data_IF_441691369244
#
_entry.id   IF_441691369244
#
_cell.length_a   1.000
_cell.length_b   1.000
_cell.length_c   1.000
_cell.angle_alpha   90.00
_cell.angle_beta   90.00
_cell.angle_gamma   90.00
#
_symmetry.space_group_name_H-M   'P 1'
#
loop_
_entity.id
_entity.type
_entity.pdbx_description
1 polymer ?
#
# COMPACT_ATOMS: atom_id res chain seq x y z
N UNK A 1 -10.02 -14.80 -16.13
CA UNK A 1 -11.65 -14.36 -15.80
C UNK A 1 -12.42 -15.00 -14.62
N UNK A 2 -12.40 -16.68 -15.08
CA UNK A 2 -12.90 -17.22 -13.32
C UNK A 2 -12.15 -16.99 -12.08
N UNK A 3 -11.10 -17.10 -12.36
CA UNK A 3 -10.42 -17.27 -11.01
C UNK A 3 -10.48 -16.15 -10.03
N UNK A 4 -10.56 -14.75 -10.67
CA UNK A 4 -10.96 -13.43 -9.99
C UNK A 4 -12.08 -13.26 -9.30
N UNK A 5 -13.26 -13.30 -10.09
CA UNK A 5 -14.08 -13.22 -9.49
C UNK A 5 -14.34 -14.29 -8.36
N UNK A 6 -14.09 -15.66 -8.74
CA UNK A 6 -14.10 -16.38 -7.44
C UNK A 6 -13.77 -16.34 -5.97
N UNK A 7 -12.73 -15.32 -5.81
CA UNK A 7 -12.11 -14.77 -4.96
C UNK A 7 -12.38 -13.52 -4.22
N UNK A 8 -13.58 -12.76 -5.16
CA UNK A 8 -14.18 -11.50 -4.85
C UNK A 8 -15.18 -12.17 -4.24
N UNK A 9 -15.97 -13.25 -4.69
CA UNK A 9 -17.15 -13.88 -4.17
C UNK A 9 -16.73 -14.62 -2.76
N UNK A 10 -15.63 -15.10 -2.78
CA UNK A 10 -15.16 -15.65 -1.35
C UNK A 10 -15.11 -14.45 0.02
N UNK A 11 -14.24 -13.41 -0.75
CA UNK A 11 -14.02 -12.22 0.16
C UNK A 11 -15.18 -11.43 0.65
N UNK A 12 -16.23 -11.33 -0.11
CA UNK A 12 -17.65 -10.90 0.19
C UNK A 12 -18.44 -11.96 1.04
N UNK A 13 -17.89 -13.34 0.76
CA UNK A 13 -18.75 -14.31 1.79
C UNK A 13 -17.50 -14.20 3.53
N UNK A 14 -16.43 -13.58 3.20
CA UNK A 14 -15.68 -13.93 4.62
C UNK A 14 -16.27 -12.77 5.37
N UNK A 15 -16.52 -11.30 4.55
CA UNK A 15 -16.90 -10.93 5.09
C UNK A 15 -18.46 -10.34 5.86
N UNK A 16 -19.13 -11.17 4.83
CA UNK A 16 -20.85 -11.53 5.88
C UNK A 16 -20.69 -12.48 6.97
N UNK A 17 -19.20 -13.53 7.05
CA UNK A 17 -19.87 -14.36 7.97
C UNK A 17 -19.25 -13.75 9.74
N UNK A 18 -18.36 -12.44 9.38
CA UNK A 18 -17.96 -11.83 10.91
C UNK A 18 -17.25 -12.56 11.19
N UNK A 19 -16.49 -14.00 10.74
CA UNK A 19 -15.45 -14.55 11.69
C UNK A 19 -14.17 -14.50 11.59
N UNK A 20 -13.32 -14.87 12.67
CA UNK A 20 -11.72 -15.38 12.11
C UNK A 20 -11.94 -16.35 10.76
N UNK A 21 -11.51 -16.19 9.87
CA UNK A 21 -10.68 -16.95 8.79
C UNK A 21 -9.05 -17.14 8.68
N UNK A 22 -8.92 -18.00 8.83
CA UNK A 22 -7.59 -18.38 8.94
C UNK A 22 -6.78 -18.78 7.40
N UNK A 23 -6.07 -18.39 6.38
CA UNK A 23 -6.08 -18.82 4.85
C UNK A 23 -4.61 -18.99 4.89
N UNK A 24 -4.65 -20.53 3.85
CA UNK A 24 -2.62 -20.61 3.99
C UNK A 24 -2.80 -20.65 2.35
N UNK A 25 -2.00 -19.76 1.61
CA UNK A 25 -1.39 -19.82 0.19
C UNK A 25 -0.10 -19.38 0.46
N UNK A 26 0.31 -20.34 -0.97
CA UNK A 26 1.84 -20.32 -1.24
C UNK A 26 1.91 -18.75 -2.75
N UNK A 27 0.80 -18.44 -2.69
CA UNK A 27 0.68 -16.93 -3.61
C UNK A 27 1.10 -15.92 -2.88
N UNK A 28 1.72 -14.62 -2.85
CA UNK A 28 1.84 -13.70 -1.98
C UNK A 28 0.56 -12.64 -3.02
N UNK A 29 0.37 -13.15 -4.27
CA UNK A 29 -0.69 -12.18 -4.48
C UNK A 29 -2.36 -12.25 -4.10
N UNK A 30 -2.56 -13.44 -3.50
CA UNK A 30 -3.45 -14.03 -3.05
C UNK A 30 -3.82 -13.30 -1.85
N UNK A 31 -2.33 -13.87 -0.49
CA UNK A 31 -2.48 -13.00 0.23
C UNK A 31 -1.97 -11.71 0.45
N UNK A 32 -1.77 -10.93 -0.24
CA UNK A 32 -1.76 -9.42 -0.68
C UNK A 32 -3.34 -9.28 -1.00
N UNK A 33 -4.20 -10.07 -1.39
CA UNK A 33 -5.52 -9.91 -2.43
C UNK A 33 -6.91 -9.92 -1.08
N UNK A 34 -6.79 -10.72 -0.10
CA UNK A 34 -7.50 -11.16 0.12
C UNK A 34 -7.13 -11.00 2.24
N UNK A 35 -5.70 -10.89 2.61
CA UNK A 35 -5.51 -10.92 4.03
C UNK A 35 -5.56 -9.87 3.89
N UNK A 36 -5.71 -9.35 5.67
CA UNK A 36 -5.64 -8.57 6.38
C UNK A 36 -4.49 -7.81 7.31
N UNK A 37 -4.52 -9.14 7.67
CA UNK A 37 -2.83 -9.64 8.45
C UNK A 37 -1.76 -10.80 7.88
N UNK A 38 -0.96 -10.67 7.97
CA UNK A 38 -0.31 -11.82 6.85
C UNK A 38 1.34 -12.62 7.57
N UNK A 39 1.04 -13.05 7.87
CA UNK A 39 2.58 -14.34 8.46
C UNK A 39 2.87 -15.12 7.26
N UNK A 40 4.37 -14.69 7.62
CA UNK A 40 5.63 -15.57 6.52
C UNK A 40 5.74 -16.64 7.56
N UNK A 41 5.86 -17.65 6.66
CA UNK A 41 6.53 -18.91 7.86
C UNK A 41 7.51 -19.40 6.65
N UNK A 42 8.81 -19.51 7.37
CA UNK A 42 9.71 -20.58 6.63
C UNK A 42 10.24 -21.68 7.43
N UNK A 43 9.96 -23.15 6.86
CA UNK A 43 10.63 -24.04 7.32
C UNK A 43 9.96 -24.17 9.09
N UNK A 44 8.92 -23.78 9.37
CA UNK A 44 7.91 -23.93 10.61
C UNK A 44 8.11 -23.05 11.54
N UNK A 45 9.22 -22.23 11.29
CA UNK A 45 9.52 -20.85 11.83
C UNK A 45 8.57 -19.55 11.71
N UNK A 46 7.70 -19.03 12.02
CA UNK A 46 7.79 -17.75 11.97
C UNK A 46 8.85 -16.30 11.71
N UNK A 47 9.36 -16.12 10.47
CA UNK A 47 9.78 -15.29 10.01
C UNK A 47 9.41 -13.69 10.63
N UNK A 48 8.33 -13.36 9.86
CA UNK A 48 7.56 -11.96 10.07
C UNK A 48 6.07 -12.30 9.68
N UNK A 49 5.41 -11.36 10.66
CA UNK A 49 4.12 -11.45 10.70
C UNK A 49 3.67 -9.61 10.68
N UNK A 50 2.64 -9.34 9.89
CA UNK A 50 2.35 -8.08 9.48
C UNK A 50 1.31 -7.25 8.84
N UNK A 51 1.27 -6.13 8.55
CA UNK A 51 -0.01 -5.60 6.86
C UNK A 51 0.87 -6.19 6.32
N UNK A 52 0.16 -5.93 4.79
CA UNK A 52 1.36 -6.34 3.49
C UNK A 52 2.33 -5.13 3.53
N UNK A 53 2.11 -3.70 4.05
CA UNK A 53 2.91 -2.08 4.26
C UNK A 53 4.16 -3.11 5.44
N UNK A 54 3.92 -3.57 6.34
CA UNK A 54 5.31 -3.85 7.31
C UNK A 54 5.87 -4.74 6.17
N UNK A 55 5.32 -5.81 5.63
CA UNK A 55 6.07 -7.21 5.11
C UNK A 55 6.92 -6.48 3.95
N UNK A 56 6.15 -5.42 2.92
CA UNK A 56 6.83 -4.74 2.17
C UNK A 56 8.14 -3.52 2.45
N UNK A 57 7.54 -2.77 3.31
CA UNK A 57 8.38 -1.59 3.96
C UNK A 57 9.35 -1.32 4.90
N UNK A 58 9.18 -2.90 5.67
CA UNK A 58 9.82 -2.91 6.97
C UNK A 58 10.48 -4.34 7.46
N UNK A 59 10.45 -5.04 6.32
CA UNK A 59 10.81 -6.49 6.15
C UNK A 59 12.28 -6.81 7.30
N UNK A 60 11.72 -7.78 8.44
CA UNK A 60 12.29 -7.71 9.26
C UNK A 60 13.81 -8.30 9.24
N UNK A 61 13.81 -9.50 7.99
CA UNK A 61 15.70 -9.41 7.41
C UNK A 61 15.24 -9.93 6.09
N UNK A 62 16.59 -10.61 6.02
CA UNK A 62 17.04 -10.26 4.12
C UNK A 62 15.78 -11.45 3.63
N UNK A 63 15.70 -12.14 4.43
CA UNK A 63 14.95 -13.77 3.16
C UNK A 63 13.63 -12.68 3.33
N UNK A 64 12.66 -12.39 4.66
CA UNK A 64 11.44 -11.42 4.04
C UNK A 64 11.54 -10.47 3.20
N UNK A 65 13.29 -9.61 3.25
CA UNK A 65 12.75 -8.63 2.31
C UNK A 65 13.22 -9.50 0.59
N UNK A 66 13.68 -10.47 0.32
CA UNK A 66 13.96 -11.53 -0.83
C UNK A 66 12.56 -12.03 -0.84
N UNK A 67 11.42 -12.09 -0.29
CA UNK A 67 10.46 -12.90 -0.55
C UNK A 67 9.32 -12.03 -0.93
N UNK A 68 9.20 -10.85 -0.51
CA UNK A 68 8.44 -9.55 -0.98
C UNK A 68 9.15 -9.00 -2.59
N UNK A 69 10.61 -8.83 -2.66
CA UNK A 69 11.38 -8.17 -3.24
C UNK A 69 10.33 -7.48 -4.52
N UNK A 70 11.39 -6.70 -5.39
CA UNK A 70 11.03 -5.42 -6.09
C UNK A 70 9.65 -5.17 -7.09
N UNK A 71 9.29 -7.01 -7.64
CA UNK A 71 8.04 -7.25 -8.28
C UNK A 71 6.92 -6.31 -7.07
N UNK A 72 6.73 -7.12 -6.44
CA UNK A 72 5.97 -6.58 -5.47
C UNK A 72 5.74 -5.53 -5.12
N UNK A 73 6.87 -5.07 -4.60
CA UNK A 73 6.56 -2.89 -4.82
C UNK A 73 6.20 -2.39 -5.77
N UNK A 74 6.81 -2.46 -6.95
CA UNK A 74 5.88 -2.25 -8.06
C UNK A 74 4.42 -2.35 -8.29
N UNK A 75 3.84 -3.59 -7.80
CA UNK A 75 2.55 -4.10 -7.78
C UNK A 75 1.84 -3.06 -6.50
N UNK A 76 2.25 -2.99 -5.19
CA UNK A 76 1.88 -2.17 -4.27
C UNK A 76 1.84 -0.67 -4.84
N UNK A 77 3.09 -0.15 -5.27
CA UNK A 77 3.09 1.27 -5.67
C UNK A 77 2.00 1.66 -6.26
N UNK A 78 1.97 0.45 -7.74
CA UNK A 78 0.85 0.80 -8.56
C UNK A 78 -0.90 0.31 -7.81
N UNK A 79 -1.13 0.03 -7.38
CA UNK A 79 -2.34 -0.69 -6.40
C UNK A 79 -2.77 0.74 -5.22
N UNK A 80 -1.71 1.13 -4.71
CA UNK A 80 -2.18 2.11 -3.44
C UNK A 80 -2.32 3.33 -3.99
N UNK A 81 -3.54 3.99 -3.66
CA UNK A 81 -3.65 5.20 -3.92
C UNK A 81 -3.55 6.24 -3.12
N UNK A 82 -2.55 7.50 -3.17
CA UNK A 82 -1.77 8.62 -2.60
C UNK A 82 -2.81 8.80 -1.00
N UNK A 83 -4.35 9.11 -1.60
CA UNK A 83 -5.28 9.15 -0.26
C UNK A 83 -5.66 7.62 0.82
N UNK A 84 -4.95 6.79 0.71
CA UNK A 84 -4.66 5.46 1.65
C UNK A 84 -3.65 5.60 2.51
N UNK A 85 -2.65 6.74 1.83
CA UNK A 85 -1.34 6.87 2.76
C UNK A 85 -1.31 7.86 3.10
N UNK A 86 -1.83 9.15 2.96
CA UNK A 86 -1.52 10.41 3.22
C UNK A 86 -2.24 10.72 4.76
N UNK A 87 -1.27 11.31 5.77
CA UNK A 87 -2.19 11.63 6.84
C UNK A 87 -2.30 12.85 6.75
N UNK A 88 -3.28 13.54 6.17
CA UNK A 88 -3.23 15.03 5.96
C UNK A 88 -2.99 15.28 7.79
N UNK A 89 -2.16 16.01 7.40
CA UNK A 89 -1.83 16.91 9.22
C UNK A 89 -2.84 18.41 8.69
N UNK A 90 -3.75 18.40 9.58
CA UNK A 90 -4.25 19.52 9.63
C UNK A 90 -3.24 20.87 10.63
N UNK A 91 -2.35 21.47 8.52
CA UNK A 91 -1.15 22.38 9.33
C UNK A 91 -0.62 22.51 8.29
N UNK A 92 -0.42 21.27 7.26
CA UNK A 92 0.44 21.85 5.99
C UNK A 92 -0.50 23.21 5.25
N UNK A 93 0.35 24.02 4.25
CA UNK A 93 0.31 25.40 4.20
C UNK A 93 0.37 24.58 2.69
N UNK A 94 -0.39 25.40 1.53
CA UNK A 94 -0.34 24.77 -0.08
C UNK A 94 1.13 25.13 -0.07
N UNK A 95 1.61 24.70 -0.83
CA UNK A 95 3.14 25.21 -1.17
C UNK A 95 3.17 25.53 -2.97
N UNK A 96 2.83 26.44 -3.52
CA UNK A 96 3.13 27.07 -4.87
C UNK A 96 4.49 26.32 -5.64
N UNK A 97 5.45 26.30 -4.85
CA UNK A 97 6.52 25.45 -5.34
C UNK A 97 6.57 24.21 -5.82
N UNK A 98 5.60 23.40 -5.06
CA UNK A 98 5.27 22.09 -5.44
C UNK A 98 4.36 21.36 -6.14
N UNK A 99 4.55 20.49 -7.15
CA UNK A 99 3.91 20.26 -8.44
C UNK A 99 2.48 19.15 -7.75
N UNK A 100 1.45 19.07 -7.87
CA UNK A 100 0.11 18.73 -7.73
C UNK A 100 -0.21 17.34 -8.60
N UNK A 101 -0.70 16.58 -7.65
CA UNK A 101 -1.40 15.37 -7.91
C UNK A 101 -2.84 15.06 -6.97
N UNK A 102 -3.52 14.22 -7.67
CA UNK A 102 -4.74 13.97 -7.30
C UNK A 102 -4.55 13.01 -6.36
N UNK A 103 -5.50 13.06 -5.46
CA UNK A 103 -5.95 12.00 -4.29
C UNK A 103 -6.03 10.34 -4.54
N UNK A 104 -6.39 10.12 -5.86
CA UNK A 104 -7.00 9.31 -6.84
C UNK A 104 -5.85 8.68 -7.24
N UNK A 105 -4.74 9.33 -7.37
CA UNK A 105 -3.97 8.67 -8.35
C UNK A 105 -2.83 7.61 -7.42
N UNK A 106 -1.61 6.79 -8.24
CA UNK A 106 -1.28 5.82 -7.69
C UNK A 106 -0.26 6.41 -7.13
N UNK A 107 0.54 5.29 -5.90
CA UNK A 107 1.90 5.98 -4.96
C UNK A 107 2.93 6.27 -6.12
N UNK A 108 3.06 5.02 -7.27
CA UNK A 108 3.95 5.34 -8.05
C UNK A 108 3.49 6.47 -9.41
N UNK A 109 2.70 6.76 -9.44
CA UNK A 109 2.81 8.43 -9.91
C UNK A 109 3.45 9.29 -9.10
N UNK A 110 3.00 9.32 -8.27
CA UNK A 110 3.03 10.01 -6.93
C UNK A 110 4.96 10.32 -7.01
N UNK A 111 5.69 9.11 -7.27
CA UNK A 111 7.24 8.98 -7.28
C UNK A 111 7.36 9.49 -8.62
N UNK A 112 6.34 9.42 -9.31
CA UNK A 112 7.12 9.48 -11.23
C UNK A 112 6.92 10.92 -10.72
N UNK A 113 6.13 11.84 -10.59
CA UNK A 113 5.94 13.15 -10.54
C UNK A 113 7.35 13.90 -9.99
N UNK A 114 7.49 13.09 -8.66
CA UNK A 114 8.43 13.84 -8.00
C UNK A 114 10.01 13.53 -8.32
N UNK A 115 10.34 12.57 -9.20
CA UNK A 115 11.40 12.43 -10.08
C UNK A 115 11.15 13.16 -11.35
N UNK A 116 10.72 13.27 -11.76
CA UNK A 116 10.29 14.52 -13.03
C UNK A 116 10.92 15.75 -12.68
N UNK A 117 9.77 16.14 -11.25
CA UNK A 117 10.48 17.53 -11.04
C UNK A 117 11.34 17.96 -10.13
N UNK A 118 12.41 17.08 -9.59
CA UNK A 118 12.97 16.74 -9.04
C UNK A 118 12.66 17.08 -7.23
N UNK A 119 11.62 16.72 -6.52
CA UNK A 119 11.07 17.72 -5.31
C UNK A 119 10.96 16.45 -4.41
N UNK A 120 11.15 16.51 -3.28
CA UNK A 120 10.62 15.70 -2.16
C UNK A 120 9.29 15.30 -1.54
N UNK A 121 8.64 16.48 -2.14
CA UNK A 121 7.52 16.51 -1.74
C UNK A 121 5.77 16.73 -2.52
N UNK A 122 4.84 16.85 -2.48
CA UNK A 122 4.00 16.74 -3.92
C UNK A 122 2.69 17.39 -2.96
N UNK A 123 1.51 18.17 -3.77
CA UNK A 123 0.51 19.03 -3.00
C UNK A 123 -0.63 18.04 -3.24
N UNK A 124 -1.28 17.50 -2.79
CA UNK A 124 -2.27 16.57 -3.24
C UNK A 124 -3.95 17.28 -3.13
N UNK A 125 -4.36 17.19 -4.22
CA UNK A 125 -5.39 17.61 -4.18
C UNK A 125 -7.11 16.42 -4.58
N UNK A 126 -8.48 16.76 -4.41
CA UNK A 126 -8.61 15.79 -4.48
C UNK A 126 -9.91 16.13 -5.76
N UNK A 127 -10.59 15.31 -6.28
CA UNK A 127 -11.53 15.34 -7.26
C UNK A 127 -12.28 17.05 -7.31
N UNK A 128 -12.63 17.65 -5.93
CA UNK A 128 -13.21 18.74 -6.16
C UNK A 128 -12.54 19.81 -6.37
N UNK A 129 -11.24 20.01 -6.37
CA UNK A 129 -9.81 20.43 -6.72
C UNK A 129 -9.69 21.77 -4.84
N UNK A 130 -9.97 20.85 -3.52
CA UNK A 130 -9.88 20.96 -2.68
C UNK A 130 -8.64 20.06 -2.44
N UNK A 131 -7.07 21.40 -1.70
CA UNK A 131 -6.43 20.82 -0.83
C UNK A 131 -6.41 19.88 -0.16
N UNK A 132 -6.03 18.33 -0.20
CA UNK A 132 -5.46 17.92 0.90
C UNK A 132 -5.19 17.72 1.80
N UNK A 133 -3.70 17.58 1.30
CA UNK A 133 -1.99 17.88 2.07
C UNK A 133 -1.23 17.71 1.49
N UNK A 134 -0.02 17.14 1.82
CA UNK A 134 0.92 16.99 1.46
C UNK A 134 1.40 15.78 1.03
N UNK A 135 1.65 14.94 0.02
CA UNK A 135 2.75 13.33 0.00
C UNK A 135 3.60 13.82 0.13
N UNK A 136 4.58 12.87 0.64
CA UNK A 136 5.70 12.57 0.42
C UNK A 136 6.43 11.19 0.91
N UNK A 137 7.49 10.83 0.54
CA UNK A 137 7.72 9.43 0.81
C UNK A 137 8.05 9.17 2.10
N UNK A 138 8.16 9.75 2.93
CA UNK A 138 7.92 9.73 5.00
C UNK A 138 6.41 9.53 4.63
N UNK A 139 5.38 9.65 4.04
CA UNK A 139 4.02 9.41 4.64
C UNK A 139 3.76 8.11 4.17
N UNK A 140 4.63 7.26 3.53
CA UNK A 140 4.69 5.78 2.91
C UNK A 140 4.68 4.65 4.55
N UNK A 141 6.27 5.56 5.38
CA UNK A 141 6.42 4.57 6.84
C UNK A 141 5.57 5.10 8.12
N UNK A 142 4.71 6.10 7.51
CA UNK A 142 4.49 6.63 8.85
C UNK A 142 3.07 6.61 9.31
N UNK A 143 2.16 5.41 8.97
CA UNK A 143 0.96 4.55 9.08
C UNK A 143 1.65 3.78 10.68
N UNK A 144 0.93 4.32 11.47
CA UNK A 144 1.53 3.79 13.34
C UNK A 144 -0.12 3.59 14.18
#
# INVERSE_FOLDING_TARGET
MVRKNLQEEVKRLFKTLNKTIVFVTHDIEEAFHMATRIVLLNKGTVEQEGTKEDLIFRPKNDYVASFFGTKQYGAYLNATKIKDVTIFENGEQFDNALPIIADENTLMDGIRLMTEFGVEKLNVFNSSNVFCGIFSLSCIYRHK
#
